data_IF_286891557076
#
_entry.id   IF_286891557076
#
_cell.length_a   1.000
_cell.length_b   1.000
_cell.length_c   1.000
_cell.angle_alpha   90.00
_cell.angle_beta   90.00
_cell.angle_gamma   90.00
#
_symmetry.space_group_name_H-M   'P 1'
#
loop_
_entity.id
_entity.type
_entity.pdbx_description
1 polymer ?
#
# COMPACT_ATOMS: atom_id res chain seq x y z
N UNK A 1 10.56 36.22 3.22
CA UNK A 1 9.84 35.97 2.48
C UNK A 1 9.65 34.65 2.64
N UNK A 2 8.24 34.21 3.42
CA UNK A 2 7.60 33.31 3.88
C UNK A 2 6.56 32.43 2.52
N UNK A 3 7.64 31.07 2.01
CA UNK A 3 7.18 30.23 0.72
C UNK A 3 5.83 29.27 1.96
N UNK A 4 4.97 30.27 1.62
CA UNK A 4 3.57 29.04 1.58
C UNK A 4 3.17 28.71 0.79
N UNK A 5 3.41 27.36 0.90
CA UNK A 5 2.43 26.25 -0.25
C UNK A 5 2.49 25.25 0.51
N UNK A 6 1.37 24.74 1.59
CA UNK A 6 0.84 23.76 2.60
C UNK A 6 0.62 22.64 1.02
N UNK A 7 1.38 22.35 0.58
CA UNK A 7 1.34 21.29 -0.27
C UNK A 7 1.36 19.75 0.11
N UNK A 8 0.12 19.45 0.61
CA UNK A 8 -0.38 18.04 0.96
C UNK A 8 1.23 17.37 0.61
N UNK A 9 2.27 16.88 1.27
CA UNK A 9 3.35 15.81 1.41
C UNK A 9 3.07 14.28 0.45
N UNK A 10 3.01 13.90 -0.45
CA UNK A 10 2.57 12.76 -0.77
C UNK A 10 2.67 11.27 -0.63
N UNK A 11 4.22 11.53 0.42
CA UNK A 11 4.19 10.37 1.35
C UNK A 11 3.00 10.59 2.82
N UNK A 12 2.71 11.37 2.95
CA UNK A 12 1.13 12.11 4.28
C UNK A 12 0.19 11.33 3.08
N UNK A 13 -0.46 11.54 2.31
CA UNK A 13 -1.15 11.59 1.53
C UNK A 13 -1.19 9.32 1.65
N UNK A 14 -0.12 9.00 1.24
CA UNK A 14 0.14 7.26 0.79
C UNK A 14 0.02 7.21 2.28
N UNK A 15 0.35 7.54 3.37
CA UNK A 15 0.31 6.90 4.95
C UNK A 15 -1.27 6.75 5.31
N UNK A 16 -1.90 8.32 4.83
CA UNK A 16 -3.37 7.73 4.55
C UNK A 16 -4.51 6.97 4.46
N UNK A 17 -3.57 7.01 2.88
CA UNK A 17 -4.25 5.31 2.24
C UNK A 17 -4.43 4.42 2.74
N UNK A 18 -2.74 4.15 3.00
CA UNK A 18 -2.13 3.08 3.42
C UNK A 18 -2.99 2.61 4.85
N UNK A 19 -3.45 3.44 5.88
CA UNK A 19 -4.01 3.68 6.98
C UNK A 19 -5.49 3.03 6.88
N UNK A 20 -5.78 3.83 6.15
CA UNK A 20 -7.67 3.72 5.32
C UNK A 20 -7.84 2.01 4.79
N UNK A 21 -6.59 1.80 3.84
CA UNK A 21 -6.82 0.18 3.15
C UNK A 21 -6.39 -0.42 4.44
N UNK A 22 -5.57 -0.49 5.39
CA UNK A 22 -5.47 -0.75 6.86
C UNK A 22 -6.99 -1.31 7.78
N UNK A 23 -7.88 -0.38 7.85
CA UNK A 23 -9.13 -0.16 8.34
C UNK A 23 -9.95 -1.25 7.60
N UNK A 24 -10.54 -0.90 6.27
CA UNK A 24 -10.65 -2.04 5.59
C UNK A 24 -10.73 -3.09 5.83
N UNK A 25 -9.31 -3.87 5.47
CA UNK A 25 -8.73 -5.05 5.75
C UNK A 25 -9.05 -5.37 6.72
N UNK A 26 -9.11 -4.61 7.71
CA UNK A 26 -9.60 -5.23 9.43
C UNK A 26 -11.28 -5.66 9.26
N UNK A 27 -11.56 -4.68 8.82
CA UNK A 27 -13.68 -5.02 8.80
C UNK A 27 -13.79 -5.88 7.79
N UNK A 28 -13.20 -6.19 6.73
CA UNK A 28 -13.35 -7.23 5.72
C UNK A 28 -12.61 -8.61 6.62
N UNK A 29 -11.60 -8.99 7.59
CA UNK A 29 -11.39 -10.04 8.28
C UNK A 29 -12.58 -10.59 9.41
N UNK A 30 -12.67 -8.89 9.81
CA UNK A 30 -13.81 -8.87 10.79
C UNK A 30 -15.34 -9.35 10.33
N UNK A 31 -15.61 -9.13 9.44
CA UNK A 31 -16.93 -9.72 8.90
C UNK A 31 -16.92 -10.96 8.45
N UNK A 32 -16.01 -11.28 7.52
CA UNK A 32 -15.46 -13.21 7.36
C UNK A 32 -15.65 -13.91 8.89
N UNK A 33 -15.02 -13.29 9.46
CA UNK A 33 -15.22 -13.73 10.94
C UNK A 33 -16.77 -13.92 11.99
N UNK A 34 -17.00 -13.14 11.49
CA UNK A 34 -18.72 -13.20 12.26
C UNK A 34 -19.91 -13.77 11.30
N UNK A 35 -19.55 -13.93 9.98
CA UNK A 35 -20.74 -13.86 9.06
C UNK A 35 -20.99 -15.53 8.64
N UNK A 36 -19.90 -16.02 8.57
CA UNK A 36 -19.00 -16.73 7.86
C UNK A 36 -19.65 -16.64 5.96
N UNK A 37 -20.44 -15.40 5.73
CA UNK A 37 -20.82 -15.50 4.91
C UNK A 37 -20.11 -14.08 2.93
N UNK A 38 -18.94 -14.25 3.53
CA UNK A 38 -17.82 -14.13 2.92
C UNK A 38 -17.18 -15.43 2.37
N UNK A 39 -18.01 -16.61 1.66
CA UNK A 39 -17.57 -17.41 0.62
C UNK A 39 -16.67 -17.30 -0.43
N UNK A 40 -16.81 -15.75 -0.78
CA UNK A 40 -16.23 -15.17 -1.96
C UNK A 40 -14.47 -15.47 -1.32
N UNK A 41 -13.94 -15.11 -0.31
CA UNK A 41 -12.37 -15.10 -0.23
C UNK A 41 -11.65 -16.63 0.31
N UNK A 42 -13.00 -17.68 -0.03
CA UNK A 42 -12.65 -19.20 0.44
C UNK A 42 -11.85 -20.04 -0.35
N UNK A 43 -11.25 -19.99 -1.43
CA UNK A 43 -10.20 -21.46 -1.92
C UNK A 43 -9.00 -20.21 -2.68
N UNK A 44 -7.99 -20.76 -2.37
CA UNK A 44 -7.01 -20.39 -3.16
C UNK A 44 -6.45 -21.86 -2.80
N UNK A 45 -6.23 -22.63 -3.81
CA UNK A 45 -5.71 -24.60 -3.81
C UNK A 45 -4.27 -24.20 -3.39
N UNK A 46 -3.51 -23.25 -3.56
CA UNK A 46 -2.11 -23.70 -3.42
C UNK A 46 -2.10 -23.13 -1.82
N UNK A 47 -2.97 -21.96 -1.19
CA UNK A 47 -2.92 -21.65 0.02
C UNK A 47 -3.45 -21.98 1.05
N UNK A 48 -2.85 -22.94 2.11
CA UNK A 48 -3.09 -23.61 3.09
C UNK A 48 -3.62 -22.81 4.39
N UNK A 49 -3.82 -21.45 4.23
CA UNK A 49 -3.65 -20.34 5.28
C UNK A 49 -5.37 -20.05 4.84
N UNK A 50 -5.46 -19.47 6.27
CA UNK A 50 -7.19 -19.40 6.25
C UNK A 50 -7.52 -18.21 6.22
N UNK A 51 -8.39 -17.92 5.30
CA UNK A 51 -8.39 -16.76 4.08
C UNK A 51 -8.56 -15.00 5.34
N UNK A 52 -9.06 -15.53 6.44
CA UNK A 52 -9.19 -14.42 7.63
C UNK A 52 -7.44 -14.36 7.92
N UNK A 53 -6.91 -14.96 8.11
CA UNK A 53 -5.10 -14.70 7.95
C UNK A 53 -4.80 -14.32 6.56
N UNK A 54 -5.16 -14.12 5.86
CA UNK A 54 -4.45 -13.65 4.27
C UNK A 54 -5.41 -11.95 4.76
N UNK A 55 -6.57 -11.47 5.09
CA UNK A 55 -6.86 -10.54 5.58
C UNK A 55 -6.06 -9.90 6.47
N UNK A 56 -6.12 -10.43 8.04
CA UNK A 56 -4.95 -9.77 9.37
C UNK A 56 -3.31 -9.62 8.43
N UNK A 57 -2.76 -10.25 7.71
CA UNK A 57 -1.83 -10.08 6.95
C UNK A 57 -1.66 -8.83 6.34
N UNK A 58 -2.30 -8.46 5.52
CA UNK A 58 -2.67 -7.47 4.45
C UNK A 58 -2.60 -6.22 5.39
N UNK A 59 -3.78 -6.40 6.87
CA UNK A 59 -4.20 -4.98 7.47
C UNK A 59 -2.38 -5.01 8.26
N UNK A 60 -1.81 -5.29 8.66
CA UNK A 60 -0.72 -5.42 9.70
C UNK A 60 0.80 -5.11 8.60
N UNK A 61 0.33 -5.03 6.89
CA UNK A 61 1.26 -4.80 6.05
C UNK A 61 0.83 -3.30 5.63
N UNK A 62 -0.52 -3.32 5.51
CA UNK A 62 -0.81 -2.18 4.96
C UNK A 62 -0.54 -0.82 6.62
N UNK A 63 -0.74 -1.18 7.93
CA UNK A 63 0.10 -0.80 8.96
C UNK A 63 1.31 -0.14 8.43
N UNK A 64 1.86 -1.35 8.79
CA UNK A 64 3.56 -1.24 8.44
C UNK A 64 4.03 0.06 7.84
N UNK A 65 2.91 -0.08 6.69
CA UNK A 65 3.34 0.75 5.14
C UNK A 65 3.24 2.22 5.26
N UNK A 66 2.00 2.23 6.52
CA UNK A 66 1.51 3.58 7.02
C UNK A 66 2.63 4.03 7.82
N UNK A 67 2.87 3.40 8.72
CA UNK A 67 4.27 4.03 9.96
C UNK A 67 5.82 4.44 8.62
N UNK A 68 5.49 3.71 7.95
CA UNK A 68 6.80 3.96 7.57
C UNK A 68 7.19 4.71 6.15
N UNK A 69 5.76 5.42 5.40
CA UNK A 69 5.08 6.48 4.90
C UNK A 69 5.66 8.05 5.94
N UNK A 70 4.89 7.66 6.61
CA UNK A 70 4.71 8.55 7.97
C UNK A 70 6.06 8.98 8.46
N UNK A 71 6.60 8.43 8.45
CA UNK A 71 8.56 8.92 8.78
C UNK A 71 9.33 8.46 7.41
N UNK A 72 8.94 8.79 6.73
CA UNK A 72 9.43 8.82 5.22
C UNK A 72 10.68 10.20 5.36
N UNK A 73 10.03 11.37 5.75
CA UNK A 73 10.11 12.46 5.87
C UNK A 73 11.68 12.41 6.99
N UNK A 74 11.77 12.00 8.19
CA UNK A 74 12.57 12.02 8.66
C UNK A 74 13.61 11.20 8.29
N UNK A 75 13.42 9.92 7.84
CA UNK A 75 14.58 9.11 7.04
C UNK A 75 14.77 8.65 5.78
N UNK A 76 15.33 8.70 4.61
CA UNK A 76 14.49 8.58 3.30
C UNK A 76 14.52 6.96 2.89
N UNK A 77 15.25 6.05 3.98
CA UNK A 77 14.91 4.72 3.40
C UNK A 77 13.85 4.18 4.00
N UNK A 78 13.16 4.60 4.49
CA UNK A 78 12.09 4.21 5.22
C UNK A 78 11.03 4.52 4.05
N UNK A 79 11.10 5.64 2.98
CA UNK A 79 10.12 5.86 1.99
C UNK A 79 10.44 4.91 0.64
N UNK A 80 11.51 4.59 0.68
CA UNK A 80 12.05 2.91 0.19
C UNK A 80 11.48 1.71 0.44
N UNK A 81 11.24 1.73 1.80
CA UNK A 81 10.62 0.43 2.26
C UNK A 81 9.06 0.61 2.24
N UNK A 82 8.59 1.75 2.61
CA UNK A 82 7.12 1.71 2.03
C UNK A 82 6.82 1.23 0.63
N UNK A 83 7.19 2.33 -0.39
CA UNK A 83 7.33 2.28 -1.71
C UNK A 83 7.39 0.20 -2.31
N UNK A 84 8.49 -0.04 -1.70
CA UNK A 84 9.14 -1.63 -1.92
C UNK A 84 7.68 -2.56 -1.45
N UNK A 85 7.39 -2.16 -0.13
CA UNK A 85 6.30 -2.93 0.41
C UNK A 85 4.71 -2.91 -0.63
N UNK A 86 4.67 -1.62 -0.53
CA UNK A 86 3.24 -1.14 -1.47
C UNK A 86 3.03 -1.99 -2.73
N UNK A 87 4.43 -1.99 -3.82
CA UNK A 87 4.21 -2.57 -4.63
C UNK A 87 4.70 -4.16 -4.94
N UNK A 88 5.05 -5.02 -3.66
CA UNK A 88 4.91 -6.28 -3.24
C UNK A 88 3.83 -6.58 -2.89
N UNK A 89 3.11 -5.58 -1.94
CA UNK A 89 1.74 -6.31 -1.78
C UNK A 89 0.47 -6.35 -2.99
N UNK A 90 0.91 -5.14 -3.94
CA UNK A 90 0.27 -5.14 -5.37
C UNK A 90 0.74 -6.32 -5.98
N UNK A 91 1.65 -6.85 -5.87
CA UNK A 91 1.84 -8.01 -6.69
C UNK A 91 1.19 -9.45 -6.27
N UNK A 92 1.76 -9.41 -4.95
CA UNK A 92 0.34 -10.28 -4.22
C UNK A 92 -0.26 -10.28 -4.13
N UNK A 93 -1.63 -9.25 -4.50
CA UNK A 93 -2.53 -9.22 -4.25
C UNK A 93 -3.22 -9.33 -5.42
N UNK A 94 -2.68 -9.27 -6.71
CA UNK A 94 -2.93 -9.09 -7.98
C UNK A 94 -2.63 -11.02 -7.84
N UNK A 95 -2.01 -11.34 -7.90
CA UNK A 95 -1.61 -12.80 -7.67
C UNK A 95 -2.94 -13.91 -7.71
N UNK A 96 -3.17 -13.61 -5.87
CA UNK A 96 -4.20 -13.98 -5.01
C UNK A 96 -5.37 -13.60 -6.07
N UNK A 97 -6.15 -12.66 -6.77
CA UNK A 97 -6.81 -12.39 -7.75
C UNK A 97 -6.70 -13.38 -9.14
N UNK A 98 -5.99 -13.68 -9.43
CA UNK A 98 -5.95 -14.56 -10.31
C UNK A 98 -5.86 -15.83 -9.85
N UNK A 99 -5.26 -16.09 -8.88
CA UNK A 99 -5.36 -17.90 -8.49
C UNK A 99 -7.05 -18.11 -7.95
N UNK A 100 -7.35 -17.25 -7.47
CA UNK A 100 -8.55 -17.01 -7.53
C UNK A 100 -9.60 -17.24 -8.58
N UNK A 101 -9.62 -16.26 -9.57
CA UNK A 101 -10.18 -16.22 -10.79
C UNK A 101 -10.09 -17.98 -11.62
N UNK A 102 -8.96 -17.97 -11.22
CA UNK A 102 -8.53 -19.81 -11.95
C UNK A 102 -9.01 -20.85 -11.30
N UNK A 103 -9.98 -20.26 -10.22
CA UNK A 103 -10.58 -21.88 -9.24
C UNK A 103 -11.51 -21.45 -9.02
N UNK A 104 -12.15 -20.31 -8.86
CA UNK A 104 -13.48 -20.22 -8.88
C UNK A 104 -14.60 -19.14 -9.88
N UNK A 105 -13.58 -19.17 -11.13
CA UNK A 105 -14.22 -18.39 -11.84
C UNK A 105 -14.79 -16.78 -11.56
N UNK A 106 -14.46 -16.74 -10.72
CA UNK A 106 -14.89 -14.75 -9.85
C UNK A 106 -13.79 -14.14 -10.15
N UNK A 107 -13.85 -12.86 -9.24
CA UNK A 107 -12.97 -11.92 -8.76
C UNK A 107 -13.25 -12.06 -6.90
N UNK A 108 -12.62 -11.40 -6.26
CA UNK A 108 -13.15 -10.77 -5.45
C UNK A 108 -13.11 -9.03 -5.46
N UNK A 109 -14.16 -8.27 -5.18
CA UNK A 109 -14.17 -6.75 -4.99
C UNK A 109 -13.74 -6.30 -3.94
N UNK A 110 -13.69 -6.51 -2.52
CA UNK A 110 -12.90 -6.43 -1.73
C UNK A 110 -11.48 -6.57 -2.11
N UNK A 111 -11.01 -7.49 -2.29
CA UNK A 111 -9.42 -7.76 -2.47
C UNK A 111 -9.38 -7.00 -3.28
N UNK A 112 -10.31 -6.47 -5.07
CA UNK A 112 -9.78 -5.16 -5.67
C UNK A 112 -9.53 -3.98 -5.42
N UNK A 113 -10.77 -3.73 -4.83
CA UNK A 113 -10.73 -2.39 -3.46
C UNK A 113 -9.49 -2.15 -3.10
N UNK A 114 -9.10 -2.91 -2.12
CA UNK A 114 -7.59 -3.23 -1.36
C UNK A 114 -6.40 -3.08 -2.40
N UNK A 115 -6.53 -3.89 -3.22
CA UNK A 115 -5.07 -3.68 -4.31
C UNK A 115 -5.11 -2.77 -4.59
N UNK A 116 -6.07 -1.86 -5.72
CA UNK A 116 -6.11 -0.37 -5.83
C UNK A 116 -5.63 0.47 -4.57
N UNK A 117 -6.11 0.52 -3.42
CA UNK A 117 -5.54 0.91 -2.38
C UNK A 117 -3.82 0.93 -2.33
N UNK A 118 -3.22 0.00 -2.49
CA UNK A 118 -1.78 -0.82 -2.33
C UNK A 118 -1.10 0.19 -3.38
N UNK A 119 -2.07 0.03 -4.92
CA UNK A 119 -1.32 0.69 -5.91
C UNK A 119 -1.60 2.63 -5.65
N UNK A 120 -2.95 2.53 -5.52
CA UNK A 120 -2.56 4.21 -5.16
C UNK A 120 -1.50 4.99 -3.97
N UNK A 121 -1.43 3.93 -3.23
CA UNK A 121 -0.16 4.16 -1.74
C UNK A 121 1.46 3.93 -2.40
N UNK A 122 1.36 2.97 -3.42
CA UNK A 122 2.97 3.22 -4.31
C UNK A 122 2.46 4.17 -5.19
N UNK A 123 1.70 4.69 -6.02
CA UNK A 123 1.59 5.96 -6.61
C UNK A 123 2.10 7.18 -6.05
N UNK A 124 1.53 7.12 -4.92
CA UNK A 124 2.04 8.98 -4.33
C UNK A 124 3.56 8.33 -3.58
N UNK A 125 4.08 7.23 -2.99
CA UNK A 125 5.18 7.39 -2.66
C UNK A 125 6.50 7.33 -4.06
N UNK A 126 5.76 6.95 -5.15
CA UNK A 126 6.74 6.99 -6.53
C UNK A 126 6.37 8.84 -6.57
N UNK A 127 5.67 9.28 -6.93
CA UNK A 127 5.35 10.79 -6.78
C UNK A 127 6.42 11.46 -5.70
N UNK A 128 6.70 11.08 -4.61
CA UNK A 128 7.60 11.83 -3.74
C UNK A 128 8.95 11.43 -3.89
N UNK A 129 9.23 10.33 -4.00
CA UNK A 129 10.46 9.54 -4.47
C UNK A 129 11.08 10.56 -5.58
N UNK A 130 10.27 10.33 -7.22
CA UNK A 130 10.53 11.60 -7.93
C UNK A 130 11.17 12.39 -7.47
N UNK A 131 9.96 13.45 -6.62
CA UNK A 131 10.01 14.69 -6.21
C UNK A 131 11.25 15.10 -5.67
N UNK A 132 11.92 14.07 -4.48
CA UNK A 132 13.08 13.85 -3.99
C UNK A 132 14.70 13.53 -5.03
N UNK A 133 14.45 13.48 -5.99
CA UNK A 133 15.48 13.04 -6.61
C UNK A 133 16.17 14.40 -7.74
N UNK A 134 14.59 14.89 -8.40
CA UNK A 134 14.65 16.53 -8.84
C UNK A 134 15.10 17.25 -8.45
N UNK A 135 14.65 17.18 -6.37
CA UNK A 135 15.69 18.38 -5.45
C UNK A 135 17.12 18.44 -5.26
N UNK A 136 17.42 16.59 -5.77
CA UNK A 136 19.06 16.29 -5.54
C UNK A 136 19.86 16.91 -6.76
N UNK A 137 19.41 16.69 -7.89
CA UNK A 137 20.24 17.32 -9.02
C UNK A 137 20.01 18.96 -9.22
N UNK A 138 19.40 19.72 -8.25
CA UNK A 138 19.06 20.77 -8.55
C UNK A 138 20.30 21.93 -7.75
N UNK A 139 20.07 21.14 -5.98
CA UNK A 139 21.26 21.20 -5.28
C UNK A 139 22.62 21.19 -5.75
N UNK A 140 22.73 20.26 -6.72
CA UNK A 140 24.27 19.24 -7.08
C UNK A 140 24.85 20.37 -7.90
N UNK A 141 24.13 20.83 -8.98
CA UNK A 141 24.22 21.84 -10.02
C UNK A 141 24.48 23.57 -9.45
N UNK A 142 24.20 23.66 -8.37
CA UNK A 142 24.24 25.28 -7.99
C UNK A 142 25.98 25.22 -7.39
N UNK A 143 26.06 23.74 -6.31
CA UNK A 143 27.46 23.26 -5.92
C UNK A 143 28.71 23.39 -6.76
N UNK A 144 28.21 23.33 -7.72
CA UNK A 144 29.36 23.03 -9.17
C UNK A 144 29.62 24.32 -9.91
N UNK A 145 28.84 25.51 -9.71
CA UNK A 145 29.29 26.77 -10.26
C UNK A 145 29.67 27.71 -9.45
N UNK A 146 30.46 26.96 -8.31
CA UNK A 146 31.02 27.82 -7.06
C UNK A 146 32.48 27.53 -7.19
#
# INVERSE_FOLDING_TARGET
MTTTRPFLRPHRLAAYVSLTNALFLLYVAWDKYITDACSVCSFIPWLSIGDEVVGLLGAMMAMLIAFLAYQADRRPYFGHGALFLSLFSVIFGTALQIGRYYSLGSYCVQCIISDGLFALTALFMAIWFWNQHKQKQIYGKVNLNV
#
